data_IF_128865468280
#
_entry.id   IF_128865468280
#
_cell.length_a   1.000
_cell.length_b   1.000
_cell.length_c   1.000
_cell.angle_alpha   90.00
_cell.angle_beta   90.00
_cell.angle_gamma   90.00
#
_symmetry.space_group_name_H-M   'P 1'
#
loop_
_entity.id
_entity.type
_entity.pdbx_description
1 polymer ?
#
# COMPACT_ATOMS: atom_id res chain seq x y z
N UNK A 1 4.36 -12.22 21.88
CA UNK A 1 4.25 -10.66 21.14
C UNK A 1 3.33 -10.37 20.68
N UNK A 2 1.93 -10.02 20.79
CA UNK A 2 1.19 -9.91 19.73
C UNK A 2 1.40 -8.74 19.08
N UNK A 3 1.81 -8.54 17.72
CA UNK A 3 2.23 -7.36 16.99
C UNK A 3 1.04 -6.60 16.71
N UNK A 4 1.16 -5.29 16.87
CA UNK A 4 0.47 -4.53 17.07
C UNK A 4 0.01 -3.65 15.71
N UNK A 5 -0.95 -4.19 14.72
CA UNK A 5 -1.25 -3.75 13.71
C UNK A 5 -1.93 -2.00 14.07
N UNK A 6 -1.39 -1.26 12.52
CA UNK A 6 -1.72 0.34 12.90
C UNK A 6 -2.69 0.33 11.63
N UNK A 7 -3.35 1.10 11.45
CA UNK A 7 -4.25 1.51 10.25
C UNK A 7 -4.51 3.07 10.02
N UNK A 8 -4.07 3.75 9.07
CA UNK A 8 -3.86 4.88 8.84
C UNK A 8 -4.62 5.77 7.50
N UNK A 9 -5.79 5.94 7.47
CA UNK A 9 -6.79 6.26 6.74
C UNK A 9 -6.73 7.82 5.80
N UNK A 10 -5.38 8.27 6.45
CA UNK A 10 -5.53 10.08 6.32
C UNK A 10 -4.41 10.07 4.83
N UNK A 11 -4.00 8.75 4.24
CA UNK A 11 -3.16 9.26 3.18
C UNK A 11 -4.17 9.50 1.83
N UNK A 12 -2.99 10.06 0.65
CA UNK A 12 -4.11 10.02 -0.48
C UNK A 12 -2.41 9.65 -1.61
N UNK A 13 -3.07 8.68 -2.67
CA UNK A 13 -1.79 8.75 -3.39
C UNK A 13 -2.52 8.96 -4.84
N UNK A 14 -1.72 9.54 -5.63
CA UNK A 14 -2.46 9.75 -7.03
C UNK A 14 -3.97 10.54 -6.97
N UNK A 15 -4.33 11.41 -5.74
CA UNK A 15 -5.19 11.86 -5.79
C UNK A 15 -6.71 10.66 -5.44
N UNK A 16 -6.08 9.69 -5.20
CA UNK A 16 -7.17 8.52 -4.57
C UNK A 16 -6.71 8.35 -3.06
N UNK A 17 -7.47 7.62 -1.87
CA UNK A 17 -7.77 7.98 -0.90
C UNK A 17 -6.81 6.16 -0.66
N UNK A 18 -5.61 6.76 -0.10
CA UNK A 18 -4.22 5.35 0.36
C UNK A 18 -4.84 5.03 1.94
N UNK A 19 -5.24 3.36 1.95
CA UNK A 19 -5.37 2.56 3.36
C UNK A 19 -4.12 2.29 3.50
N UNK A 20 -3.00 3.06 4.70
CA UNK A 20 -1.51 2.66 4.79
C UNK A 20 -2.15 1.48 6.15
N UNK A 21 -1.75 0.10 5.72
CA UNK A 21 -1.90 -0.17 7.33
C UNK A 21 -0.43 -1.08 7.08
N UNK A 22 -0.06 -1.21 8.35
CA UNK A 22 1.55 -1.70 8.98
C UNK A 22 1.48 -2.23 10.40
N UNK A 23 2.31 -3.16 10.43
CA UNK A 23 2.78 -3.97 11.37
C UNK A 23 4.85 -3.75 11.71
N UNK A 24 5.40 -4.62 12.71
CA UNK A 24 6.40 -4.77 12.76
C UNK A 24 7.38 -5.31 11.69
N UNK A 25 6.71 -6.30 10.52
CA UNK A 25 7.35 -7.13 9.49
C UNK A 25 6.54 -6.49 8.17
N UNK A 26 5.73 -5.64 7.75
CA UNK A 26 5.87 -5.18 6.48
C UNK A 26 4.45 -3.80 6.41
N UNK A 27 4.86 -3.42 5.73
CA UNK A 27 3.34 -2.00 5.60
C UNK A 27 2.72 -2.35 4.19
N UNK A 28 1.89 -1.67 3.96
CA UNK A 28 0.79 -2.10 2.86
C UNK A 28 0.15 -1.00 2.28
N UNK A 29 -0.25 -0.39 1.34
CA UNK A 29 -0.86 0.50 0.91
C UNK A 29 -2.20 -0.12 -0.28
N UNK A 30 -3.38 0.25 0.08
CA UNK A 30 -4.67 -0.28 -0.52
C UNK A 30 -5.01 1.23 -1.03
N UNK A 31 -5.75 0.82 -2.54
CA UNK A 31 -6.62 2.32 -3.09
C UNK A 31 -7.94 1.78 -2.66
N UNK A 32 -8.73 1.79 -1.95
CA UNK A 32 -10.04 1.73 -2.12
C UNK A 32 -10.66 1.82 -3.07
N UNK A 33 -10.70 3.14 -4.12
CA UNK A 33 -11.48 3.43 -5.58
C UNK A 33 -10.52 2.44 -6.27
N UNK A 34 -9.91 1.89 -6.63
CA UNK A 34 -9.33 0.84 -7.18
C UNK A 34 -10.05 -0.35 -6.92
N UNK A 35 -10.90 -1.00 -6.47
CA UNK A 35 -11.99 -2.34 -5.92
C UNK A 35 -10.64 -3.17 -4.93
N UNK A 36 -10.59 -2.00 -4.15
CA UNK A 36 -9.74 -2.62 -2.44
C UNK A 36 -8.01 -2.93 -3.53
N UNK A 37 -7.13 -2.34 -4.61
CA UNK A 37 -6.16 -2.66 -5.07
C UNK A 37 -5.04 -2.51 -4.03
N UNK A 38 -4.39 -3.73 -3.87
CA UNK A 38 -3.25 -3.65 -3.20
C UNK A 38 -2.23 -3.04 -3.93
N UNK A 39 -1.95 -1.71 -3.64
CA UNK A 39 -0.73 -1.15 -4.24
C UNK A 39 0.84 -1.40 -4.21
N UNK A 40 0.67 -1.74 -3.06
CA UNK A 40 2.54 -1.43 -2.29
C UNK A 40 2.53 -2.41 -1.44
N UNK A 41 3.64 -3.26 -1.38
CA UNK A 41 3.73 -4.41 -0.20
C UNK A 41 5.60 -4.52 -0.02
N UNK A 42 5.70 -3.39 1.30
CA UNK A 42 6.95 -3.33 1.56
C UNK A 42 7.33 -4.05 2.76
N UNK A 43 8.44 -5.29 2.68
CA UNK A 43 9.23 -6.01 3.19
C UNK A 43 10.00 -4.73 4.47
N UNK A 44 9.67 -4.81 5.98
CA UNK A 44 10.35 -3.77 6.67
C UNK A 44 11.78 -4.23 7.06
N UNK A 45 11.88 -5.96 6.78
CA UNK A 45 13.38 -6.66 7.34
C UNK A 45 14.42 -5.80 6.14
N UNK A 46 13.74 -6.20 5.06
CA UNK A 46 14.85 -5.24 4.03
C UNK A 46 14.89 -4.21 3.51
N UNK A 47 13.96 -3.48 3.69
CA UNK A 47 13.30 -1.89 3.33
C UNK A 47 12.97 -2.14 2.06
N UNK A 48 12.32 -3.14 1.40
CA UNK A 48 12.28 -3.59 -0.34
C UNK A 48 10.40 -3.85 -0.57
N UNK A 49 10.33 -2.62 -1.60
CA UNK A 49 8.71 -2.51 -2.07
C UNK A 49 9.12 -4.37 -2.99
N UNK A 50 7.91 -5.17 -2.90
CA UNK A 50 7.94 -6.58 -3.17
C UNK A 50 7.10 -6.54 -4.51
N UNK A 51 6.43 -5.24 -4.67
CA UNK A 51 5.97 -5.70 -5.98
C UNK A 51 6.30 -4.41 -7.23
N UNK A 52 6.21 -5.42 -8.58
CA UNK A 52 7.31 -4.29 -9.38
C UNK A 52 6.17 -3.37 -10.12
N UNK A 53 6.49 -1.67 -9.76
CA UNK A 53 5.94 -0.94 -10.02
C UNK A 53 6.83 -0.38 -11.76
N UNK A 54 5.90 -0.29 -12.74
CA UNK A 54 5.65 -0.06 -13.97
C UNK A 54 6.21 1.44 -13.97
N UNK A 55 7.45 2.54 -13.86
CA UNK A 55 7.82 3.75 -13.90
C UNK A 55 6.86 4.55 -14.49
N UNK A 56 6.16 4.01 -15.84
CA UNK A 56 5.25 4.96 -16.64
C UNK A 56 3.78 4.51 -16.32
N UNK A 57 3.47 3.57 -15.68
CA UNK A 57 1.90 3.42 -15.33
C UNK A 57 1.92 3.62 -13.68
N UNK A 58 0.92 4.64 -13.39
CA UNK A 58 0.36 5.01 -12.38
C UNK A 58 -1.08 4.21 -11.86
N UNK A 59 -1.53 4.04 -10.42
CA UNK A 59 -2.83 3.41 -10.33
C UNK A 59 -4.12 4.06 -10.98
N UNK A 60 -4.20 2.72 -11.93
CA UNK A 60 -5.68 3.34 -12.79
C UNK A 60 -6.48 2.14 -12.78
N UNK A 61 -7.96 2.98 -13.05
CA UNK A 61 -9.21 1.57 -13.39
C UNK A 61 -8.03 0.26 -14.20
N UNK A 62 -8.89 -0.86 -14.52
CA UNK A 62 -8.87 -1.87 -15.20
C UNK A 62 -9.56 -1.17 -16.11
N UNK A 63 -9.17 -1.21 -17.54
CA UNK A 63 -10.73 -0.74 -18.93
C UNK A 63 -11.81 -1.45 -18.68
#
# INVERSE_FOLDING_TARGET
MTDRVRIDTNWHYHGLRALVVENRHLRLVILPELGGKLWSLVDKATDREIFWHNPRMGPRPAP
#
